data_IF_893632734233
#
_entry.id   IF_893632734233
#
_cell.length_a   1.000
_cell.length_b   1.000
_cell.length_c   1.000
_cell.angle_alpha   90.00
_cell.angle_beta   90.00
_cell.angle_gamma   90.00
#
_symmetry.space_group_name_H-M   'P 1'
#
loop_
_entity.id
_entity.type
_entity.pdbx_description
1 polymer ?
#
# COMPACT_ATOMS: atom_id res chain seq x y z
N UNK A 1 5.14 -61.96 -13.24
CA UNK A 1 3.72 -61.38 -13.34
C UNK A 1 3.85 -59.78 -12.55
N UNK A 2 4.49 -58.61 -12.78
CA UNK A 2 4.61 -57.50 -12.20
C UNK A 2 3.49 -56.23 -11.63
N UNK A 3 3.10 -56.58 -10.74
CA UNK A 3 2.18 -55.75 -10.38
C UNK A 3 2.90 -53.90 -10.24
N UNK A 4 2.77 -53.38 -11.19
CA UNK A 4 3.18 -52.25 -11.16
C UNK A 4 2.18 -50.69 -10.03
N UNK A 5 3.03 -50.82 -9.18
CA UNK A 5 2.03 -49.98 -8.26
C UNK A 5 1.94 -48.93 -8.57
N UNK A 6 1.03 -48.14 -9.16
CA UNK A 6 1.05 -46.85 -9.88
C UNK A 6 0.95 -45.52 -8.22
N UNK A 7 2.39 -44.95 -8.02
CA UNK A 7 2.57 -43.81 -7.35
C UNK A 7 1.65 -43.06 -7.33
N UNK A 8 0.53 -42.91 -5.95
CA UNK A 8 -0.70 -42.26 -6.00
C UNK A 8 0.52 -40.22 -6.59
N UNK A 9 0.39 -39.63 -6.96
CA UNK A 9 1.12 -38.69 -7.54
C UNK A 9 -0.03 -37.67 -6.66
N UNK A 10 0.42 -37.11 -5.21
CA UNK A 10 -0.31 -36.59 -4.44
C UNK A 10 0.25 -35.31 -5.34
N UNK A 11 -1.38 -35.00 -5.96
CA UNK A 11 -1.42 -33.68 -6.15
C UNK A 11 -0.84 -32.45 -5.19
N UNK A 12 -0.30 -31.59 -4.94
CA UNK A 12 -0.12 -30.70 -4.23
C UNK A 12 -1.37 -29.74 -4.21
N UNK A 13 -2.47 -29.94 -2.97
CA UNK A 13 -3.56 -29.27 -2.86
C UNK A 13 -3.25 -28.13 -2.54
N UNK A 14 -2.91 -27.21 -3.60
CA UNK A 14 -2.37 -25.38 -4.17
C UNK A 14 -3.85 -25.29 -3.25
N UNK A 15 -3.54 -24.86 -2.19
CA UNK A 15 -4.71 -24.28 -1.37
C UNK A 15 -5.36 -23.00 -2.46
N UNK A 16 -6.88 -23.36 -2.89
CA UNK A 16 -7.07 -22.83 -3.59
C UNK A 16 -7.78 -22.23 -2.80
N UNK A 17 -6.97 -20.47 -3.11
CA UNK A 17 -7.89 -19.58 -2.89
C UNK A 17 -8.38 -18.79 -3.30
N UNK A 18 -9.86 -18.82 -2.06
CA UNK A 18 -11.25 -18.74 -3.42
C UNK A 18 -11.22 -16.72 -3.88
N UNK A 19 -11.78 -16.88 -4.93
CA UNK A 19 -11.37 -15.24 -5.35
C UNK A 19 -11.92 -14.73 -4.51
N UNK A 20 -12.77 -14.65 -3.53
CA UNK A 20 -13.35 -13.41 -2.35
C UNK A 20 -12.11 -13.48 -1.45
N UNK A 21 -11.19 -14.64 -1.23
CA UNK A 21 -9.85 -14.04 -0.66
C UNK A 21 -8.80 -13.42 -0.98
N UNK A 22 -8.78 -13.68 -2.62
CA UNK A 22 -8.02 -13.17 -3.00
C UNK A 22 -7.94 -11.49 -3.45
N UNK A 23 -9.52 -11.27 -3.76
CA UNK A 23 -9.32 -9.65 -3.80
C UNK A 23 -9.92 -9.20 -2.36
N UNK A 24 -9.76 -10.01 -1.42
CA UNK A 24 -9.41 -9.06 0.12
C UNK A 24 -8.19 -9.00 0.14
N UNK A 25 -7.16 -9.71 -0.55
CA UNK A 25 -5.63 -9.72 -0.10
C UNK A 25 -5.16 -8.34 -1.08
N UNK A 26 -6.01 -8.07 -2.24
CA UNK A 26 -5.62 -7.42 -3.33
C UNK A 26 -6.37 -6.05 -3.00
N UNK A 27 -7.20 -5.88 -2.19
CA UNK A 27 -7.92 -5.01 -1.47
C UNK A 27 -6.85 -4.38 -0.31
N UNK A 28 -6.53 -5.44 0.48
CA UNK A 28 -5.89 -5.08 1.80
C UNK A 28 -4.33 -4.64 1.03
N UNK A 29 -3.57 -5.03 0.15
CA UNK A 29 -2.17 -4.62 -0.38
C UNK A 29 -2.32 -2.49 -0.66
N UNK A 30 -3.46 -2.41 -1.72
CA UNK A 30 -3.66 -1.52 -2.37
C UNK A 30 -4.18 -0.38 -1.67
N UNK A 31 -4.63 -0.55 -0.56
CA UNK A 31 -5.66 -0.15 0.87
C UNK A 31 -4.39 0.57 1.54
N UNK A 32 -3.41 -0.71 2.07
CA UNK A 32 -1.95 -0.35 2.83
C UNK A 32 -1.45 0.95 2.19
N UNK A 33 -0.89 0.68 1.02
CA UNK A 33 -0.06 1.45 0.11
C UNK A 33 -0.86 2.81 0.02
N UNK A 34 -1.81 2.91 -0.37
CA UNK A 34 -2.99 4.06 -0.54
C UNK A 34 -2.57 5.00 1.29
N UNK A 35 -3.31 4.23 2.18
CA UNK A 35 -2.86 4.86 3.72
C UNK A 35 -1.39 5.27 4.04
N UNK A 36 -0.31 4.05 3.53
CA UNK A 36 0.96 4.76 3.63
C UNK A 36 1.54 5.97 2.94
N UNK A 37 1.21 6.11 1.57
CA UNK A 37 1.28 7.42 0.92
C UNK A 37 0.27 8.71 1.74
N UNK A 38 -0.73 8.37 1.79
CA UNK A 38 -0.94 9.73 2.82
C UNK A 38 -0.80 9.83 4.16
N UNK A 39 0.04 9.07 4.86
CA UNK A 39 0.30 9.25 6.46
C UNK A 39 2.17 9.62 6.50
N UNK A 40 3.17 9.79 4.50
CA UNK A 40 4.20 10.30 4.72
C UNK A 40 3.72 11.42 3.72
N UNK A 41 2.64 11.55 2.87
CA UNK A 41 2.51 13.13 1.95
C UNK A 41 1.88 14.04 2.71
N UNK A 42 0.50 13.44 3.54
CA UNK A 42 0.07 14.59 4.24
C UNK A 42 1.22 15.73 5.34
N UNK A 43 1.70 14.96 6.14
CA UNK A 43 2.32 15.85 7.48
C UNK A 43 3.52 16.56 6.51
N UNK A 44 4.16 16.16 4.91
CA UNK A 44 5.18 17.07 4.58
C UNK A 44 4.36 18.27 3.52
N UNK A 45 2.91 17.78 3.51
CA UNK A 45 1.94 19.06 3.04
C UNK A 45 1.20 20.27 3.86
N UNK A 46 0.93 19.67 5.15
CA UNK A 46 0.97 20.17 6.29
C UNK A 46 1.84 21.34 6.97
N UNK A 47 3.61 20.63 6.83
CA UNK A 47 4.37 21.09 6.62
C UNK A 47 4.67 21.83 6.23
N UNK A 48 4.58 22.16 4.92
CA UNK A 48 5.38 23.32 4.04
C UNK A 48 3.80 24.75 4.29
N UNK A 49 2.37 24.38 4.44
CA UNK A 49 1.28 24.92 5.07
C UNK A 49 1.69 26.11 6.40
N UNK A 50 2.15 24.92 7.10
CA UNK A 50 2.76 25.58 8.03
C UNK A 50 3.92 26.78 8.07
N UNK A 51 4.37 26.17 7.55
CA UNK A 51 6.31 26.78 7.36
C UNK A 51 5.59 28.00 6.35
N UNK A 52 4.76 27.91 6.04
CA UNK A 52 3.73 29.30 5.06
C UNK A 52 3.34 30.00 6.14
N UNK A 53 2.53 29.54 6.78
CA UNK A 53 1.52 30.15 7.95
C UNK A 53 2.69 30.88 8.87
N UNK A 54 4.07 30.55 9.21
CA UNK A 54 5.12 30.72 9.97
C UNK A 54 5.83 32.02 9.28
N UNK A 55 6.07 32.25 8.32
CA UNK A 55 6.81 32.67 7.41
C UNK A 55 5.86 34.29 6.64
N UNK A 56 4.39 34.20 7.76
CA UNK A 56 3.65 35.08 6.59
C UNK A 56 3.38 34.57 5.52
N UNK A 57 3.74 34.26 4.90
CA UNK A 57 3.43 33.75 3.62
C UNK A 57 3.55 34.63 2.31
N UNK A 58 2.99 35.02 1.72
CA UNK A 58 3.60 36.21 0.00
C UNK A 58 3.26 37.60 0.84
N UNK A 59 2.75 37.89 1.87
CA UNK A 59 2.93 39.16 2.56
C UNK A 59 4.35 39.19 3.27
N UNK A 60 5.37 37.98 4.12
CA UNK A 60 6.55 38.53 4.74
C UNK A 60 7.57 38.65 3.39
N UNK A 61 7.31 38.55 2.37
CA UNK A 61 8.57 38.94 0.87
C UNK A 61 7.87 40.48 1.04
N UNK A 62 7.29 41.01 1.43
CA UNK A 62 6.68 42.29 0.94
C UNK A 62 7.52 43.49 1.75
N UNK A 63 8.01 43.05 3.02
CA UNK A 63 9.05 43.87 3.83
C UNK A 63 10.81 43.81 3.67
N UNK A 64 10.91 43.66 2.31
CA UNK A 64 12.71 44.45 1.98
C UNK A 64 11.86 45.51 0.84
N UNK A 65 12.95 46.75 1.43
CA UNK A 65 12.67 47.89 0.46
C UNK A 65 13.16 47.99 -1.14
#
# INVERSE_FOLDING_TARGET
MTAMSIGMRRRPRRAAMSGRQLLAAQAAVVGSLVAALIVTELPSILREVRIYRMTGGLRANRRYP
#
